data_IF_488370403843
#
_entry.id   IF_488370403843
#
_cell.length_a   1.000
_cell.length_b   1.000
_cell.length_c   1.000
_cell.angle_alpha   90.00
_cell.angle_beta   90.00
_cell.angle_gamma   90.00
#
_symmetry.space_group_name_H-M   'P 1'
#
loop_
_entity.id
_entity.type
_entity.pdbx_description
1 polymer ?
#
# COMPACT_ATOMS: atom_id res chain seq x y z
N UNK A 1 -22.69 3.03 -7.81
CA UNK A 1 -23.35 1.32 -7.02
C UNK A 1 -21.79 1.51 -6.26
N UNK A 2 -22.72 0.87 -5.01
CA UNK A 2 -21.88 0.72 -4.08
C UNK A 2 -21.19 -1.01 -3.97
N UNK A 3 -20.00 -1.18 -4.35
CA UNK A 3 -19.08 -2.21 -4.84
C UNK A 3 -19.12 -3.07 -3.35
N UNK A 4 -18.68 -2.62 -1.84
CA UNK A 4 -18.43 -3.10 -1.14
C UNK A 4 -19.16 -4.43 -0.89
N UNK A 5 -18.48 -5.40 -0.35
CA UNK A 5 -19.28 -6.82 0.47
C UNK A 5 -19.30 -7.19 -1.02
N UNK A 6 -19.00 -7.08 -2.51
CA UNK A 6 -19.23 -8.20 -3.76
C UNK A 6 -17.93 -8.86 -3.77
N UNK A 7 -17.84 -10.34 -4.06
CA UNK A 7 -16.96 -11.13 -4.62
C UNK A 7 -16.21 -10.36 -5.73
N UNK A 8 -14.84 -10.90 -6.05
CA UNK A 8 -13.91 -9.96 -6.57
C UNK A 8 -14.40 -10.67 -8.20
N UNK A 9 -14.61 -11.72 -8.13
CA UNK A 9 -15.73 -12.36 -9.61
C UNK A 9 -16.86 -11.24 -10.10
N UNK A 10 -17.51 -10.84 -9.37
CA UNK A 10 -18.89 -10.33 -9.77
C UNK A 10 -18.31 -8.79 -10.16
N UNK A 11 -17.26 -7.95 -10.20
CA UNK A 11 -16.87 -7.43 -10.52
C UNK A 11 -16.93 -6.89 -11.86
N UNK A 12 -17.24 -5.36 -12.42
CA UNK A 12 -17.38 -5.12 -13.81
C UNK A 12 -16.02 -5.31 -14.29
N UNK A 13 -14.99 -5.57 -15.40
CA UNK A 13 -14.13 -5.38 -16.05
C UNK A 13 -13.57 -4.56 -17.19
N UNK A 14 -13.06 -4.08 -17.18
CA UNK A 14 -11.16 -4.25 -16.40
C UNK A 14 -11.54 -3.63 -15.08
N UNK A 15 -11.03 -4.02 -14.16
CA UNK A 15 -10.91 -3.37 -12.35
C UNK A 15 -9.54 -3.80 -12.32
N UNK A 16 -8.83 -2.62 -11.58
CA UNK A 16 -7.75 -2.57 -10.93
C UNK A 16 -8.25 -2.59 -9.45
N UNK A 17 -7.77 -3.84 -8.89
CA UNK A 17 -8.07 -4.02 -7.14
C UNK A 17 -6.45 -4.60 -6.52
N UNK A 18 -6.51 -4.63 -4.97
CA UNK A 18 -5.50 -5.32 -4.32
C UNK A 18 -5.78 -5.70 -3.24
N UNK A 19 -5.03 -7.14 -2.98
CA UNK A 19 -5.12 -7.65 -2.08
C UNK A 19 -4.71 -6.83 -0.53
N UNK A 20 -5.68 -6.81 0.19
CA UNK A 20 -5.49 -5.20 1.32
C UNK A 20 -4.54 -6.05 2.32
N UNK A 21 -4.44 -7.44 2.81
CA UNK A 21 -3.56 -7.91 3.93
C UNK A 21 -1.99 -8.16 3.54
N UNK A 22 -2.53 -8.22 1.93
CA UNK A 22 -0.70 -8.55 1.47
C UNK A 22 -0.33 -7.33 1.15
N UNK A 23 -1.13 -6.02 0.87
CA UNK A 23 -0.32 -4.77 0.79
C UNK A 23 -0.22 -4.32 2.23
N UNK A 24 -0.88 -4.74 3.31
CA UNK A 24 -0.83 -4.19 4.55
C UNK A 24 1.31 -4.90 5.08
N UNK A 25 0.86 -5.83 4.78
CA UNK A 25 1.68 -7.14 5.10
C UNK A 25 3.77 -6.29 4.94
N UNK A 26 3.17 -6.21 3.24
CA UNK A 26 4.65 -5.71 2.27
C UNK A 26 4.85 -4.39 3.36
N UNK A 27 3.89 -3.38 3.62
CA UNK A 27 4.16 -2.24 3.59
C UNK A 27 5.37 -2.18 5.40
N UNK A 28 4.48 -3.49 5.89
CA UNK A 28 4.82 -3.84 7.55
C UNK A 28 6.63 -4.13 6.98
N UNK A 29 6.48 -4.99 6.68
CA UNK A 29 7.70 -5.79 5.98
C UNK A 29 9.11 -5.06 5.22
N UNK A 30 8.67 -3.96 4.88
CA UNK A 30 9.80 -3.11 4.36
C UNK A 30 10.01 -1.76 5.36
N UNK A 31 8.72 -1.40 6.12
CA UNK A 31 9.09 -0.48 7.54
C UNK A 31 9.91 -1.36 8.10
N UNK A 32 9.66 -2.71 8.46
CA UNK A 32 10.82 -3.27 9.80
C UNK A 32 12.17 -3.93 8.73
N UNK A 33 12.23 -3.54 7.57
CA UNK A 33 13.59 -3.83 6.79
C UNK A 33 14.43 -2.91 7.15
N UNK A 34 13.74 -1.77 6.68
CA UNK A 34 14.81 -0.80 6.70
C UNK A 34 15.23 0.05 8.28
N UNK A 35 13.79 -0.26 9.14
CA UNK A 35 14.15 0.00 10.40
C UNK A 35 15.87 -0.84 10.98
N UNK A 36 15.69 -2.00 10.56
CA UNK A 36 16.44 -3.00 11.00
C UNK A 36 18.19 -2.75 10.69
N UNK A 37 17.61 -2.03 9.20
CA UNK A 37 19.17 -1.54 8.62
C UNK A 37 19.71 -0.28 9.02
N UNK A 38 19.10 0.11 9.99
CA UNK A 38 18.69 1.54 10.24
C UNK A 38 19.04 2.89 9.58
N UNK A 39 18.44 2.57 8.39
CA UNK A 39 18.40 3.68 6.98
C UNK A 39 16.76 4.46 7.07
N UNK A 40 17.05 5.25 6.20
CA UNK A 40 15.73 5.71 6.11
C UNK A 40 14.96 5.64 4.69
N UNK A 41 13.63 5.24 4.77
CA UNK A 41 12.12 4.51 3.69
C UNK A 41 11.87 6.28 3.45
N UNK A 42 11.79 6.37 1.93
CA UNK A 42 11.15 7.09 1.55
C UNK A 42 10.20 6.50 -0.03
N UNK A 43 9.48 5.91 0.32
CA UNK A 43 8.52 5.07 -0.91
C UNK A 43 8.45 5.86 -1.88
N UNK A 44 8.79 5.22 -3.29
CA UNK A 44 8.28 5.95 -4.84
C UNK A 44 7.20 5.70 -5.32
N UNK A 45 6.03 7.10 -5.22
CA UNK A 45 4.30 6.55 -4.89
C UNK A 45 4.23 6.99 -6.38
N UNK A 46 4.89 7.71 -7.47
CA UNK A 46 4.60 8.44 -8.64
C UNK A 46 3.60 7.00 -9.79
N UNK A 47 3.75 5.95 -8.98
CA UNK A 47 3.21 4.81 -10.02
C UNK A 47 1.86 4.33 -9.25
N UNK A 48 2.14 4.46 -7.80
CA UNK A 48 0.75 4.11 -7.05
C UNK A 48 -0.14 5.12 -7.14
N UNK A 49 0.62 6.82 -6.87
CA UNK A 49 -0.49 7.64 -6.82
C UNK A 49 -2.12 7.73 -6.14
N UNK A 50 -1.86 7.16 -4.93
CA UNK A 50 -3.06 6.65 -4.53
C UNK A 50 -2.91 7.15 -2.63
N UNK A 51 -3.34 8.56 -1.92
CA UNK A 51 -2.95 9.10 -0.97
C UNK A 51 -2.71 8.36 0.30
N UNK A 52 -4.01 7.39 -0.07
CA UNK A 52 -4.41 6.27 1.30
C UNK A 52 -2.77 5.32 1.60
N UNK A 53 -2.40 5.28 0.33
CA UNK A 53 -1.28 4.05 0.43
C UNK A 53 -0.25 4.72 1.07
N UNK A 54 -0.02 5.60 0.50
CA UNK A 54 1.51 7.03 1.02
C UNK A 54 1.08 6.53 2.77
N UNK A 55 -0.24 7.08 3.20
CA UNK A 55 -0.28 7.24 4.83
C UNK A 55 0.06 5.75 5.37
N UNK A 56 -0.19 4.87 4.68
CA UNK A 56 -0.12 3.56 5.08
C UNK A 56 1.52 3.33 5.62
N UNK A 57 2.29 4.01 4.11
CA UNK A 57 3.77 3.40 4.23
C UNK A 57 4.48 4.49 5.35
N UNK A 58 3.80 6.06 5.43
CA UNK A 58 4.60 6.88 6.84
C UNK A 58 3.50 6.01 7.59
N UNK A 59 2.98 6.06 8.37
CA UNK A 59 2.26 4.81 9.71
C UNK A 59 3.22 3.65 10.10
N UNK A 60 4.09 3.07 8.89
CA UNK A 60 4.89 2.05 8.77
C UNK A 60 5.99 2.20 9.46
N UNK A 61 6.68 4.15 9.49
CA UNK A 61 8.17 4.46 9.47
C UNK A 61 8.58 4.81 8.18
N UNK A 62 8.14 5.17 6.95
CA UNK A 62 8.08 5.95 5.73
C UNK A 62 8.70 7.51 6.73
N UNK A 63 9.61 7.87 6.12
CA UNK A 63 10.15 9.26 6.24
C UNK A 63 9.24 10.66 5.62
N UNK A 64 8.07 9.95 4.97
CA UNK A 64 7.54 10.74 3.42
C UNK A 64 7.59 10.07 2.33
N UNK A 65 7.13 10.63 1.35
CA UNK A 65 7.39 9.97 0.00
C UNK A 65 7.84 10.32 -1.55
N UNK A 66 8.15 9.86 -2.14
CA UNK A 66 8.64 10.34 -3.90
C UNK A 66 7.84 10.37 -4.66
#
# INVERSE_FOLDING_TARGET
VDEVGMKKEDLDTPVLWVDLDRLAENITSLGTYFKVAGVNWRPHTKGVKIPAIAHMAIGAGAIGVT
#
